data_IF_820162264052
#
_entry.id   IF_820162264052
#
_cell.length_a   1.000
_cell.length_b   1.000
_cell.length_c   1.000
_cell.angle_alpha   90.00
_cell.angle_beta   90.00
_cell.angle_gamma   90.00
#
_symmetry.space_group_name_H-M   'P 1'
#
loop_
_entity.id
_entity.type
_entity.pdbx_description
1 polymer ?
#
# COMPACT_ATOMS: atom_id res chain seq x y z
N UNK A 1 27.89 22.71 -4.94
CA UNK A 1 27.22 21.09 -5.49
C UNK A 1 28.38 20.67 -3.81
N UNK A 2 27.43 19.88 -3.37
CA UNK A 2 28.19 18.96 -2.21
C UNK A 2 27.09 17.81 -2.28
N UNK A 3 27.82 16.78 -2.32
CA UNK A 3 27.45 15.29 -2.36
C UNK A 3 26.71 14.67 -1.65
N UNK A 4 26.04 14.47 -1.47
CA UNK A 4 24.93 13.57 -0.30
C UNK A 4 25.66 12.33 -0.28
N UNK A 5 25.83 11.75 1.04
CA UNK A 5 26.26 10.35 1.38
C UNK A 5 25.42 9.28 0.99
N UNK A 6 25.58 8.81 0.23
CA UNK A 6 24.78 7.56 -0.06
C UNK A 6 25.54 6.69 0.31
N UNK A 7 25.19 6.04 1.91
CA UNK A 7 25.92 4.89 2.35
C UNK A 7 24.23 3.93 3.32
N UNK A 8 23.51 3.14 2.20
CA UNK A 8 23.10 2.52 2.69
C UNK A 8 22.82 1.06 1.72
N UNK A 9 24.80 0.55 1.52
CA UNK A 9 24.93 -0.77 1.26
C UNK A 9 24.18 -2.04 1.87
N UNK A 10 23.10 -2.37 0.99
CA UNK A 10 22.67 -3.26 1.04
C UNK A 10 23.27 -4.43 0.12
N UNK A 11 24.77 -4.84 0.52
CA UNK A 11 25.74 -5.65 -0.39
C UNK A 11 24.98 -7.28 0.19
N UNK A 12 24.58 -8.20 -0.84
CA UNK A 12 25.06 -9.48 -0.84
C UNK A 12 23.62 -10.21 -0.02
N UNK A 13 22.87 -11.10 -0.93
CA UNK A 13 22.75 -12.20 -0.80
C UNK A 13 22.70 -12.56 -1.90
N UNK A 14 23.61 -13.50 -2.33
CA UNK A 14 23.78 -14.13 -3.87
C UNK A 14 24.87 -15.55 -3.41
N UNK A 15 24.17 -16.62 -3.36
CA UNK A 15 24.81 -18.14 -3.44
C UNK A 15 25.15 -18.44 -2.87
N UNK A 16 25.19 -19.44 -1.60
CA UNK A 16 24.52 -21.26 -2.06
C UNK A 16 24.03 -22.07 -0.98
N UNK A 17 23.72 -23.25 -1.49
CA UNK A 17 22.59 -24.19 -0.58
C UNK A 17 23.30 -24.91 -0.12
N UNK A 18 22.92 -24.63 1.24
CA UNK A 18 23.09 -25.45 2.76
C UNK A 18 21.64 -25.95 3.21
N UNK A 19 21.28 -27.25 2.46
CA UNK A 19 20.52 -29.08 2.98
C UNK A 19 21.45 -28.91 4.04
N UNK A 20 20.81 -28.43 5.51
CA UNK A 20 20.50 -28.75 7.02
C UNK A 20 19.31 -28.62 7.62
N UNK A 21 18.54 -29.94 7.86
CA UNK A 21 17.38 -29.71 8.60
C UNK A 21 17.64 -29.62 10.01
N UNK A 22 16.94 -28.65 10.51
CA UNK A 22 16.62 -29.08 11.99
C UNK A 22 16.09 -27.44 12.73
N UNK A 23 14.40 -26.98 12.64
CA UNK A 23 13.37 -26.94 13.63
C UNK A 23 11.78 -26.73 12.61
N UNK A 24 11.02 -27.57 13.66
CA UNK A 24 9.78 -27.66 13.31
C UNK A 24 8.59 -26.41 14.27
N UNK A 25 9.59 -25.16 13.62
CA UNK A 25 8.56 -23.78 13.61
C UNK A 25 7.76 -23.43 12.32
N UNK A 26 6.58 -23.74 12.55
CA UNK A 26 5.94 -23.09 11.22
C UNK A 26 6.45 -22.34 10.73
N UNK A 27 7.09 -22.48 9.43
CA UNK A 27 7.57 -21.34 8.80
C UNK A 27 7.02 -20.73 7.69
N UNK A 28 6.26 -19.86 8.48
CA UNK A 28 5.41 -18.69 7.76
C UNK A 28 6.03 -18.23 6.38
N UNK A 29 5.55 -18.05 5.05
CA UNK A 29 6.22 -17.52 4.04
C UNK A 29 6.57 -16.22 4.71
N UNK A 30 7.80 -15.73 4.00
CA UNK A 30 8.41 -14.31 4.09
C UNK A 30 7.54 -13.22 3.71
N UNK A 31 6.71 -13.41 3.02
CA UNK A 31 6.11 -12.40 2.66
C UNK A 31 4.36 -13.26 1.94
N UNK A 32 3.38 -12.41 1.43
CA UNK A 32 2.12 -12.77 1.00
C UNK A 32 1.31 -11.49 -0.17
N UNK A 33 1.07 -12.14 -1.02
CA UNK A 33 0.05 -11.61 -2.11
C UNK A 33 -1.20 -11.46 -1.12
N UNK A 34 -1.58 -10.18 -0.66
CA UNK A 34 -2.61 -10.26 0.00
C UNK A 34 -4.29 -9.68 -0.80
N UNK A 35 -4.97 -10.27 -0.91
CA UNK A 35 -6.05 -9.47 -1.73
C UNK A 35 -6.92 -8.57 -1.47
N UNK A 36 -7.21 -7.48 -2.12
CA UNK A 36 -7.45 -5.57 -1.78
C UNK A 36 -8.62 -5.68 -0.98
N UNK A 37 -9.73 -7.13 -1.45
CA UNK A 37 -11.32 -6.73 -0.31
C UNK A 37 -10.91 -7.66 0.85
N UNK A 38 -11.13 -6.43 1.70
CA UNK A 38 -11.24 -6.87 3.14
C UNK A 38 -12.86 -8.14 3.61
N UNK A 39 -12.79 -9.06 3.64
CA UNK A 39 -13.88 -9.88 3.93
C UNK A 39 -14.05 -9.08 5.81
N UNK A 40 -15.68 -9.30 5.62
CA UNK A 40 -16.16 -8.61 7.02
C UNK A 40 -17.44 -9.81 7.39
N UNK A 41 -17.22 -9.60 8.54
CA UNK A 41 -18.23 -10.76 9.19
C UNK A 41 -17.30 -12.45 10.26
N UNK A 42 -16.37 -11.67 11.06
CA UNK A 42 -15.98 -12.82 11.60
C UNK A 42 -16.18 -13.15 13.13
N UNK A 43 -16.71 -13.75 13.83
CA UNK A 43 -17.07 -13.59 14.81
C UNK A 43 -15.33 -13.79 15.90
N UNK A 44 -14.29 -13.29 15.37
CA UNK A 44 -13.25 -13.17 16.08
C UNK A 44 -12.82 -12.10 16.78
N UNK A 45 -11.93 -11.72 17.65
CA UNK A 45 -11.82 -10.92 18.43
C UNK A 45 -10.97 -9.44 17.86
N UNK A 46 -10.17 -10.55 16.27
CA UNK A 46 -9.27 -9.46 16.22
C UNK A 46 -8.84 -10.02 14.47
N UNK A 47 -8.30 -9.25 13.66
CA UNK A 47 -8.39 -9.16 12.05
C UNK A 47 -7.75 -10.72 11.83
N UNK A 48 -7.88 -11.23 10.83
CA UNK A 48 -7.44 -12.51 10.38
C UNK A 48 -7.06 -12.54 9.42
N UNK A 49 -5.47 -13.27 9.29
CA UNK A 49 -4.89 -13.56 7.40
C UNK A 49 -4.77 -14.70 7.64
N UNK A 50 -5.74 -15.81 6.18
CA UNK A 50 -5.94 -16.42 6.22
C UNK A 50 -4.83 -16.52 4.92
N UNK A 51 -3.63 -16.99 5.15
CA UNK A 51 -2.30 -16.92 4.35
C UNK A 51 -2.81 -18.34 3.15
N UNK A 52 -1.95 -17.94 1.84
CA UNK A 52 -1.76 -18.66 1.22
C UNK A 52 -0.33 -18.30 0.03
N UNK A 53 0.07 -19.39 -0.57
CA UNK A 53 1.49 -19.25 -0.83
C UNK A 53 1.18 -19.11 -2.53
N UNK A 54 2.16 -17.86 -2.77
CA UNK A 54 1.75 -17.36 -4.11
C UNK A 54 1.59 -18.23 -5.56
N UNK A 55 1.09 -18.15 -6.69
CA UNK A 55 0.65 -17.25 -6.99
C UNK A 55 -1.28 -17.13 -6.17
N UNK A 56 -1.88 -18.08 -5.29
CA UNK A 56 -2.88 -17.53 -5.01
C UNK A 56 -3.15 -16.53 -3.75
N UNK A 57 -4.11 -15.77 -3.57
CA UNK A 57 -4.37 -14.64 -2.96
C UNK A 57 -4.32 -15.06 -1.75
N UNK A 58 -3.76 -14.34 -0.34
CA UNK A 58 -3.76 -14.23 1.14
C UNK A 58 -5.07 -13.76 1.39
N UNK A 59 -5.99 -14.10 1.79
CA UNK A 59 -7.40 -12.94 2.55
C UNK A 59 -7.44 -12.80 3.70
N UNK A 60 -7.70 -11.44 4.02
CA UNK A 60 -7.67 -10.38 4.93
C UNK A 60 -9.15 -10.40 5.81
N UNK A 61 -9.27 -10.72 7.10
CA UNK A 61 -10.97 -10.95 7.61
C UNK A 61 -11.08 -9.73 8.61
N UNK A 62 -12.13 -8.76 8.59
CA UNK A 62 -11.95 -8.41 9.48
C UNK A 62 -13.20 -8.75 10.58
N UNK A 63 -13.20 -8.81 11.84
CA UNK A 63 -14.38 -8.86 12.71
C UNK A 63 -15.45 -7.95 12.63
N UNK A 64 -16.66 -8.05 12.03
CA UNK A 64 -17.88 -6.72 12.10
C UNK A 64 -17.33 -5.39 12.79
N UNK A 65 -17.43 -6.20 14.56
CA UNK A 65 -17.45 -4.69 15.24
C UNK A 65 -16.56 -4.05 16.03
N UNK A 66 -14.71 -4.39 15.08
CA UNK A 66 -13.60 -3.73 15.13
C UNK A 66 -13.98 -2.43 13.87
N UNK A 67 -14.71 -2.88 12.99
CA UNK A 67 -14.86 -1.72 11.90
C UNK A 67 -15.84 -1.29 11.37
N UNK A 68 -17.02 -0.77 12.90
CA UNK A 68 -18.47 0.11 12.32
C UNK A 68 -19.34 -0.68 11.58
N UNK A 69 -19.09 -1.75 10.94
CA UNK A 69 -19.82 -2.88 10.35
C UNK A 69 -21.57 -2.70 10.88
N UNK A 70 -22.23 -2.06 11.08
CA UNK A 70 -23.55 -2.15 11.19
C UNK A 70 -24.43 -2.94 10.34
N UNK A 71 -25.34 -4.13 10.39
CA UNK A 71 -26.18 -4.65 9.64
C UNK A 71 -27.19 -4.01 8.76
N UNK A 72 -27.77 -4.92 7.69
CA UNK A 72 -28.83 -3.67 7.30
C UNK A 72 -30.15 -3.64 7.68
N UNK A 73 -30.49 -3.21 8.46
CA UNK A 73 -31.48 -3.13 8.90
C UNK A 73 -32.31 -1.64 8.90
N UNK A 74 -33.30 -1.53 8.48
CA UNK A 74 -33.34 -0.16 8.35
C UNK A 74 -33.73 0.25 9.85
N UNK A 75 -33.83 1.67 10.36
CA UNK A 75 -34.21 2.27 10.93
C UNK A 75 -35.52 2.91 11.62
N UNK A 76 -36.05 2.37 12.39
CA UNK A 76 -37.22 2.75 12.46
C UNK A 76 -38.33 4.06 12.69
N UNK A 77 -37.12 4.57 12.87
CA UNK A 77 -37.62 6.15 12.88
C UNK A 77 -37.20 6.85 12.00
N UNK A 78 -36.27 6.74 11.15
CA UNK A 78 -35.70 7.69 10.08
C UNK A 78 -35.53 6.36 8.56
N UNK A 79 -35.77 5.34 8.63
CA UNK A 79 -36.22 4.38 7.33
C UNK A 79 -34.53 4.39 7.04
N UNK A 80 -33.78 4.78 7.59
CA UNK A 80 -32.21 5.22 7.20
C UNK A 80 -31.47 3.65 7.60
N UNK A 81 -30.60 3.13 6.29
CA UNK A 81 -30.01 1.65 6.44
C UNK A 81 -28.48 1.70 6.00
N UNK A 82 -27.87 0.77 6.04
CA UNK A 82 -26.38 0.77 5.71
C UNK A 82 -26.26 -0.06 3.92
N UNK A 83 -26.46 0.99 2.62
CA UNK A 83 -26.80 0.35 1.61
C UNK A 83 -25.58 -0.73 1.26
N UNK A 84 -24.37 -0.10 1.35
CA UNK A 84 -23.37 -0.92 0.97
C UNK A 84 -22.13 -0.63 1.90
N UNK A 85 -21.56 -1.49 2.27
CA UNK A 85 -20.01 -0.91 3.29
C UNK A 85 -19.03 -2.37 2.76
N UNK A 86 -18.06 -1.55 2.18
CA UNK A 86 -16.80 -2.36 1.70
C UNK A 86 -15.16 -2.01 2.12
N UNK A 87 -14.55 -3.36 2.80
CA UNK A 87 -13.36 -2.97 2.87
C UNK A 87 -12.19 -2.93 1.95
N UNK A 88 -11.32 -2.78 1.99
CA UNK A 88 -9.99 -2.30 1.22
C UNK A 88 -8.76 -1.96 1.56
N UNK A 89 -7.65 -3.27 1.32
CA UNK A 89 -6.32 -3.04 1.57
C UNK A 89 -5.98 -1.62 0.32
N UNK A 90 -5.45 -0.50 0.96
CA UNK A 90 -4.77 0.82 0.02
C UNK A 90 -3.44 0.64 0.27
N UNK A 91 -2.50 0.02 0.65
CA UNK A 91 -1.36 -0.09 0.60
C UNK A 91 -0.68 -0.94 1.92
N UNK A 92 0.66 -1.73 1.57
CA UNK A 92 1.38 -1.97 2.18
C UNK A 92 2.58 -1.13 2.90
N UNK A 93 3.10 -1.44 3.87
CA UNK A 93 4.46 -0.77 4.38
C UNK A 93 5.70 -1.81 4.05
N UNK A 94 6.86 -0.80 4.18
CA UNK A 94 7.83 -2.02 3.62
C UNK A 94 8.26 -2.71 5.09
N UNK A 95 7.69 -2.50 6.43
CA UNK A 95 7.84 -3.42 7.39
C UNK A 95 6.15 -4.77 7.70
N UNK A 96 5.33 -4.63 6.58
CA UNK A 96 4.49 -5.45 6.55
C UNK A 96 2.79 -5.25 7.35
N UNK A 97 2.78 -3.67 7.67
CA UNK A 97 1.74 -3.04 8.42
C UNK A 97 1.03 -2.76 7.39
N UNK A 98 -0.17 -2.50 7.31
CA UNK A 98 -1.17 -2.77 5.99
C UNK A 98 -2.24 -1.24 6.45
N UNK A 99 -2.88 -0.54 5.79
CA UNK A 99 -3.43 0.40 5.64
C UNK A 99 -4.84 0.09 4.70
N UNK A 100 -5.45 -0.16 5.60
CA UNK A 100 -7.31 -0.48 5.37
C UNK A 100 -7.80 0.77 5.30
N UNK A 101 -9.15 0.82 4.32
CA UNK A 101 -10.22 1.81 4.42
C UNK A 101 -11.30 0.61 4.23
N UNK A 102 -12.53 1.33 4.77
CA UNK A 102 -13.59 1.01 4.79
C UNK A 102 -14.39 1.83 4.66
N UNK A 103 -15.35 1.35 3.38
CA UNK A 103 -16.44 2.53 3.30
C UNK A 103 -17.97 2.17 3.51
N UNK A 104 -19.00 3.21 3.61
CA UNK A 104 -20.06 3.11 4.10
C UNK A 104 -20.95 3.83 3.35
N UNK A 105 -21.54 3.35 2.15
CA UNK A 105 -22.80 4.13 2.05
C UNK A 105 -24.21 3.96 2.77
N UNK A 106 -25.10 5.12 3.17
CA UNK A 106 -26.06 4.98 3.86
C UNK A 106 -27.29 5.10 2.39
N UNK A 107 -28.29 4.20 2.73
CA UNK A 107 -29.74 4.81 2.21
C UNK A 107 -30.83 4.94 2.83
N UNK A 108 -31.46 5.10 2.03
CA UNK A 108 -33.23 5.10 2.75
C UNK A 108 -34.10 4.34 2.15
N UNK A 109 -34.78 3.26 2.86
CA UNK A 109 -35.51 2.59 2.49
C UNK A 109 -36.90 2.25 3.11
N UNK A 110 -37.69 3.39 2.76
CA UNK A 110 -39.25 3.57 3.76
C UNK A 110 -40.31 2.13 3.14
N UNK A 111 -41.36 2.00 4.03
CA UNK A 111 -42.37 0.96 4.08
C UNK A 111 -43.15 1.85 2.86
N UNK A 112 -43.28 0.82 1.42
CA UNK A 112 -44.48 0.59 0.61
C UNK A 112 -45.59 0.79 0.69
N UNK A 113 -46.55 2.20 0.31
CA UNK A 113 -47.61 1.89 0.82
C UNK A 113 -48.47 1.25 0.11
N UNK A 114 -49.28 0.34 0.96
CA UNK A 114 -50.40 -1.15 0.58
C UNK A 114 -49.22 -2.03 -0.24
N UNK A 115 -47.90 -2.22 0.34
CA UNK A 115 -47.41 -3.16 0.01
C UNK A 115 -47.28 -4.17 1.01
N UNK A 116 -47.89 -4.79 2.11
CA UNK A 116 -47.48 -5.89 2.77
C UNK A 116 -46.57 -5.67 3.57
N UNK A 117 -46.15 -4.56 4.02
CA UNK A 117 -44.09 -4.92 4.86
C UNK A 117 -43.28 -4.73 3.68
N UNK A 118 -43.84 -4.33 2.43
CA UNK A 118 -42.44 -4.12 1.72
C UNK A 118 -41.92 -2.63 1.85
N UNK A 119 -40.57 -2.99 2.20
CA UNK A 119 -39.55 -1.43 1.59
C UNK A 119 -38.88 -1.73 0.70
N UNK A 120 -38.52 -0.72 -0.49
CA UNK A 120 -37.78 -0.05 -1.32
C UNK A 120 -36.96 1.12 -1.32
N UNK A 121 -35.64 1.22 -1.54
CA UNK A 121 -34.37 1.80 -1.49
C UNK A 121 -34.88 2.79 -2.60
N UNK A 122 -35.20 4.02 -1.80
CA UNK A 122 -35.69 5.03 -2.01
C UNK A 122 -34.31 6.02 -2.77
N UNK A 123 -33.29 6.18 -1.47
CA UNK A 123 -32.33 7.05 -2.20
C UNK A 123 -30.92 6.31 -1.81
N UNK A 124 -29.70 7.19 -2.18
CA UNK A 124 -28.41 6.49 -1.70
C UNK A 124 -27.55 7.76 -1.03
N UNK A 125 -26.84 8.06 -0.33
CA UNK A 125 -25.80 8.79 0.08
C UNK A 125 -25.19 9.24 -1.18
N UNK A 126 -24.40 10.22 -1.86
CA UNK A 126 -23.53 10.42 -2.50
C UNK A 126 -21.89 10.50 -2.37
N UNK A 127 -22.01 10.65 -1.25
CA UNK A 127 -20.83 10.62 0.02
C UNK A 127 -20.36 9.76 0.69
N UNK A 128 -20.45 8.77 0.38
CA UNK A 128 -19.81 7.59 1.46
C UNK A 128 -19.01 7.97 3.03
N UNK A 129 -19.35 7.48 3.91
CA UNK A 129 -18.28 7.78 4.75
C UNK A 129 -16.93 6.63 4.84
N UNK A 130 -15.84 7.25 4.87
CA UNK A 130 -14.66 6.88 5.55
C UNK A 130 -14.04 6.15 6.18
N UNK A 131 -13.70 5.34 6.98
CA UNK A 131 -12.97 4.84 7.98
C UNK A 131 -11.92 4.18 7.50
N UNK A 132 -10.36 4.34 8.60
CA UNK A 132 -9.39 3.90 8.07
C UNK A 132 -8.48 3.00 9.39
N UNK A 133 -7.45 2.20 9.31
CA UNK A 133 -7.27 1.87 10.27
C UNK A 133 -5.69 1.07 9.25
N UNK A 134 -4.29 1.67 10.73
CA UNK A 134 -3.37 0.31 10.36
C UNK A 134 -3.63 -1.10 11.28
N UNK A 135 -3.47 -2.01 10.29
CA UNK A 135 -3.13 -3.38 10.21
C UNK A 135 -1.98 -4.07 10.83
N UNK A 136 -2.17 -4.86 12.01
CA UNK A 136 -0.66 -5.87 11.54
C UNK A 136 -1.66 -7.00 11.12
N UNK A 137 -1.50 -7.49 9.89
CA UNK A 137 -2.42 -8.54 9.56
C UNK A 137 -1.50 -9.84 10.17
N UNK A 138 -0.38 -9.95 10.96
CA UNK A 138 -0.37 -11.65 11.84
C UNK A 138 -0.62 -11.26 13.13
N UNK A 139 -0.60 -10.35 14.14
CA UNK A 139 -1.16 -10.28 14.98
C UNK A 139 -2.64 -9.93 15.17
N UNK A 140 -2.83 -9.89 14.23
CA UNK A 140 -4.65 -8.91 14.07
C UNK A 140 -4.96 -7.70 15.17
N UNK A 141 -3.69 -7.08 15.18
CA UNK A 141 -3.76 -5.50 16.12
C UNK A 141 -4.67 -4.55 15.11
N UNK A 142 -5.62 -3.55 15.05
CA UNK A 142 -5.96 -2.84 14.32
C UNK A 142 -5.84 -1.37 15.39
N UNK A 143 -5.62 -0.68 14.96
CA UNK A 143 -5.28 0.78 14.84
C UNK A 143 -6.38 1.96 13.89
N UNK A 144 -7.55 2.31 14.45
CA UNK A 144 -8.56 3.60 14.03
C UNK A 144 -7.53 4.83 14.06
N UNK A 145 -7.23 5.56 12.24
CA UNK A 145 -6.39 6.63 12.45
C UNK A 145 -7.69 7.67 12.80
N UNK A 146 -7.79 8.56 12.89
CA UNK A 146 -8.68 9.84 13.37
C UNK A 146 -9.26 10.57 12.22
N UNK A 147 -10.10 10.67 11.98
CA UNK A 147 -10.88 10.98 10.56
C UNK A 147 -9.85 12.50 10.05
N UNK A 148 -9.85 12.73 8.63
CA UNK A 148 -9.25 13.61 8.09
C UNK A 148 -10.07 14.59 7.85
N UNK A 149 -9.58 15.74 8.62
CA UNK A 149 -10.38 16.95 8.20
C UNK A 149 -10.99 17.57 9.29
N UNK A 150 -11.52 16.53 10.35
CA UNK A 150 -12.80 15.76 11.34
C UNK A 150 -14.07 15.40 10.70
N UNK A 151 -13.78 15.02 9.33
CA UNK A 151 -15.32 14.19 9.14
C UNK A 151 -14.42 12.94 8.31
N UNK A 152 -15.50 12.14 8.23
CA UNK A 152 -15.78 11.00 7.38
C UNK A 152 -15.73 11.14 5.97
N UNK A 153 -16.65 12.17 5.42
CA UNK A 153 -16.69 12.45 4.68
C UNK A 153 -15.58 13.07 3.80
N UNK A 154 -14.69 11.78 3.20
CA UNK A 154 -13.60 11.85 2.33
C UNK A 154 -13.39 10.86 1.31
N UNK A 155 -14.51 10.27 0.33
CA UNK A 155 -14.43 9.45 -0.81
C UNK A 155 -13.65 9.68 -1.62
N UNK A 156 -12.74 11.22 -1.67
CA UNK A 156 -12.14 11.84 -2.94
C UNK A 156 -10.47 11.40 -2.19
N UNK A 157 -9.92 10.71 -0.56
CA UNK A 157 -8.73 10.46 -0.31
C UNK A 157 -8.65 9.37 -0.39
N UNK A 158 -8.67 8.62 -1.87
CA UNK A 158 -8.12 7.29 -2.16
C UNK A 158 -6.57 6.75 -2.66
N UNK A 159 -5.73 7.99 -2.58
CA UNK A 159 -4.61 8.03 -3.00
C UNK A 159 -3.61 7.84 -1.48
N UNK A 160 -4.09 7.14 -0.94
CA UNK A 160 -3.23 7.00 0.80
C UNK A 160 -1.93 6.23 0.83
N UNK A 161 -1.15 6.18 1.32
CA UNK A 161 0.14 5.44 1.82
C UNK A 161 0.59 5.29 2.87
N UNK A 162 0.91 4.19 3.39
CA UNK A 162 1.49 3.77 4.47
C UNK A 162 3.00 3.83 4.15
N UNK A 163 3.64 4.55 5.22
CA UNK A 163 5.31 4.43 5.31
C UNK A 163 5.70 4.40 6.97
N UNK A 164 6.55 3.27 7.56
CA UNK A 164 7.01 3.02 8.83
C UNK A 164 8.79 3.13 8.58
N UNK A 165 9.22 3.40 9.96
CA UNK A 165 10.48 3.80 10.27
C UNK A 165 10.83 2.93 11.27
N UNK A 166 12.10 2.79 11.39
CA UNK A 166 12.57 1.96 12.33
C UNK A 166 14.09 2.49 12.97
N UNK A 167 14.18 3.00 13.38
CA UNK A 167 15.95 3.64 14.10
C UNK A 167 17.02 2.44 13.88
N UNK A 168 16.64 1.04 14.29
CA UNK A 168 17.23 0.01 14.04
C UNK A 168 16.95 -0.59 13.24
N UNK A 169 18.27 -1.05 12.63
CA UNK A 169 18.35 -2.04 11.43
C UNK A 169 17.76 -3.31 11.25
N UNK A 170 16.64 -3.50 10.77
CA UNK A 170 15.64 -4.56 10.78
C UNK A 170 15.22 -5.33 11.98
N UNK A 171 14.60 -3.65 12.70
CA UNK A 171 14.03 -4.21 13.81
C UNK A 171 12.10 -3.81 13.40
N UNK A 172 10.88 -4.36 14.30
CA UNK A 172 10.24 -3.56 13.98
C UNK A 172 10.04 -2.28 14.18
N UNK A 173 8.92 -0.98 13.71
CA UNK A 173 8.91 -0.19 13.13
C UNK A 173 8.85 0.62 14.18
N UNK A 174 9.52 1.78 14.62
CA UNK A 174 9.42 2.82 15.63
C UNK A 174 8.29 3.81 16.24
N UNK A 175 7.65 4.12 14.53
CA UNK A 175 7.26 5.10 14.35
C UNK A 175 6.49 4.47 12.43
N UNK A 176 5.17 5.03 12.41
CA UNK A 176 4.75 5.11 11.09
C UNK A 176 3.85 6.45 10.85
N UNK A 177 4.16 7.01 9.60
CA UNK A 177 3.23 8.14 8.67
C UNK A 177 2.35 7.58 7.72
N UNK A 178 1.23 7.74 7.98
CA UNK A 178 -0.07 7.70 6.80
C UNK A 178 -0.31 9.26 6.00
N UNK A 179 0.17 9.16 4.91
CA UNK A 179 0.09 10.31 4.08
C UNK A 179 -0.49 10.24 3.10
N UNK A 180 -1.61 11.40 1.92
CA UNK A 180 -1.98 11.28 0.95
C UNK A 180 -1.44 12.72 -0.19
N UNK A 181 -0.72 12.63 -1.06
CA UNK A 181 -0.75 13.64 -1.88
C UNK A 181 -2.09 14.33 -2.73
N UNK A 182 -1.89 15.78 -2.75
CA UNK A 182 -2.81 16.66 -3.44
C UNK A 182 -2.14 17.81 -4.34
N UNK A 183 -2.68 18.38 -5.37
CA UNK A 183 -2.97 19.89 -6.01
C UNK A 183 -3.98 20.58 -5.20
N UNK A 184 -3.98 21.89 -4.60
CA UNK A 184 -4.79 22.57 -3.97
C UNK A 184 -5.00 23.35 -4.67
N UNK A 185 -6.26 23.14 -5.68
CA UNK A 185 -7.11 23.85 -6.33
C UNK A 185 -7.80 25.59 -5.20
N UNK A 186 -6.83 26.08 -5.06
CA UNK A 186 -7.56 27.45 -4.17
C UNK A 186 -8.00 28.11 -5.79
N UNK A 187 -9.76 28.40 -5.51
CA UNK A 187 -10.42 28.98 -6.27
C UNK A 187 -9.56 29.96 -7.87
N UNK A 188 -10.44 29.92 -8.86
CA UNK A 188 -10.47 30.12 -10.09
C UNK A 188 -9.57 31.35 -10.40
N UNK A 189 -8.81 31.61 -10.92
CA UNK A 189 -8.15 32.66 -12.13
C UNK A 189 -6.99 32.66 -11.77
N UNK A 190 -5.64 32.22 -12.04
CA UNK A 190 -4.40 32.37 -12.51
C UNK A 190 -3.77 32.58 -11.39
N UNK A 191 -3.64 32.05 -10.18
CA UNK A 191 -2.50 31.68 -9.00
C UNK A 191 -2.08 29.68 -8.67
N UNK A 192 -0.86 30.21 -8.73
CA UNK A 192 0.13 28.98 -8.71
C UNK A 192 -0.61 27.66 -7.98
N UNK A 193 -0.97 26.71 -9.08
CA UNK A 193 -1.54 25.58 -8.50
C UNK A 193 -0.25 24.76 -7.53
N UNK A 194 -0.49 24.75 -6.13
CA UNK A 194 0.45 24.23 -4.47
C UNK A 194 0.20 22.96 -4.46
N UNK A 195 1.08 22.16 -4.33
CA UNK A 195 1.21 21.03 -3.77
C UNK A 195 0.63 21.22 -2.81
N UNK A 196 0.15 20.35 -1.79
CA UNK A 196 -0.52 19.74 -0.65
C UNK A 196 -0.36 18.22 -0.20
N UNK A 197 -0.07 18.38 0.99
CA UNK A 197 0.10 16.75 1.73
C UNK A 197 -0.60 17.25 3.13
N UNK A 198 -1.57 15.92 2.95
CA UNK A 198 -2.00 15.64 4.53
C UNK A 198 -1.47 14.79 4.70
N UNK A 199 -0.61 14.49 6.48
CA UNK A 199 0.27 13.37 7.07
C UNK A 199 -0.33 13.16 8.37
N UNK A 200 -0.16 11.89 8.75
CA UNK A 200 -0.97 11.91 10.19
C UNK A 200 0.34 11.33 10.16
N UNK A 201 1.18 11.58 11.50
CA UNK A 201 2.23 10.64 12.36
C UNK A 201 1.90 10.03 13.53
N UNK A 202 2.01 8.98 13.72
CA UNK A 202 1.73 7.94 14.90
C UNK A 202 2.39 8.40 16.23
N UNK A 203 3.74 8.88 16.40
CA UNK A 203 4.01 9.63 17.37
C UNK A 203 3.34 11.29 17.51
N UNK A 204 2.49 11.62 17.33
CA UNK A 204 1.63 13.02 17.40
C UNK A 204 -0.22 12.42 17.84
N UNK A 205 -0.36 11.56 17.18
CA UNK A 205 -1.61 10.93 16.70
C UNK A 205 -2.77 11.92 16.23
N UNK A 206 -2.08 12.77 14.88
CA UNK A 206 -2.69 13.72 14.83
C UNK A 206 -2.82 13.76 13.08
N UNK A 207 -3.40 14.43 12.40
CA UNK A 207 -3.50 14.89 10.70
C UNK A 207 -2.84 16.36 10.96
N UNK A 208 -1.93 16.70 10.03
CA UNK A 208 -1.71 17.71 9.52
C UNK A 208 -1.88 17.76 8.22
N UNK A 209 -1.84 19.46 7.56
CA UNK A 209 -2.04 19.30 6.46
C UNK A 209 -0.55 20.41 5.91
N UNK A 210 0.09 20.05 5.04
CA UNK A 210 1.42 20.61 4.35
C UNK A 210 1.28 21.59 3.13
N UNK A 211 1.38 23.05 3.10
CA UNK A 211 0.93 23.35 1.81
C UNK A 211 1.79 24.47 1.42
N UNK A 212 2.19 24.59 0.12
CA UNK A 212 3.22 24.95 -1.17
C UNK A 212 4.53 24.36 -0.85
N UNK A 213 4.48 23.00 -0.56
CA UNK A 213 5.60 22.16 -1.13
C UNK A 213 6.38 22.57 -2.24
N UNK A 214 7.70 22.65 -2.14
CA UNK A 214 8.53 22.94 -2.96
C UNK A 214 8.58 21.43 -4.36
N UNK A 215 8.32 21.63 -5.37
CA UNK A 215 8.57 20.79 -6.47
C UNK A 215 9.19 21.11 -7.96
N UNK A 216 9.92 20.01 -8.12
CA UNK A 216 10.54 20.37 -9.25
C UNK A 216 9.95 19.74 -10.80
N UNK A 217 8.43 19.73 -10.15
CA UNK A 217 7.85 19.26 -11.58
C UNK A 217 7.39 20.59 -12.40
N UNK A 218 7.48 20.17 -14.01
CA UNK A 218 7.29 21.30 -14.71
C UNK A 218 5.38 21.04 -14.90
N UNK A 219 5.52 23.14 -14.63
CA UNK A 219 3.59 23.27 -14.59
C UNK A 219 2.44 22.67 -15.67
N UNK A 220 3.12 22.06 -16.74
CA UNK A 220 2.22 21.12 -17.76
C UNK A 220 2.04 19.91 -17.03
N UNK A 221 3.23 19.32 -16.41
CA UNK A 221 2.46 18.23 -15.68
C UNK A 221 2.27 18.29 -14.12
N UNK A 222 1.50 19.49 -13.24
CA UNK A 222 1.08 19.08 -12.15
C UNK A 222 -0.03 17.93 -12.38
N UNK A 223 -0.88 18.09 -13.12
CA UNK A 223 -2.16 16.72 -12.64
C UNK A 223 -1.72 16.03 -13.22
N UNK A 224 -0.88 15.32 -11.75
CA UNK A 224 -1.00 13.47 -12.19
C UNK A 224 -2.12 12.99 -11.60
N UNK A 225 -2.48 11.50 -12.54
CA UNK A 225 -3.58 10.76 -11.78
C UNK A 225 -2.43 9.89 -11.27
N UNK A 226 -2.77 10.27 -9.78
CA UNK A 226 -1.87 9.41 -8.95
C UNK A 226 -3.09 8.14 -8.52
N UNK A 227 -3.93 7.72 -8.97
CA UNK A 227 -5.42 7.36 -8.51
C UNK A 227 -5.37 5.80 -9.07
N UNK A 228 -4.28 5.36 -10.16
CA UNK A 228 -3.96 4.54 -10.78
C UNK A 228 -3.75 3.19 -10.50
N UNK A 229 -2.80 3.15 -9.18
CA UNK A 229 -2.83 1.68 -8.24
C UNK A 229 -2.13 2.76 -6.96
N UNK A 230 -1.81 1.48 -6.22
CA UNK A 230 -1.88 1.59 -4.28
C UNK A 230 -0.28 2.48 -4.46
N UNK A 231 0.33 3.44 -3.17
CA UNK A 231 1.16 4.07 -2.61
C UNK A 231 2.25 3.06 -2.74
N UNK A 232 3.53 3.18 -3.13
CA UNK A 232 4.37 2.52 -2.54
C UNK A 232 5.19 3.59 -1.78
N UNK A 233 5.43 2.07 -0.66
CA UNK A 233 7.02 2.86 -0.14
C UNK A 233 8.08 2.41 0.11
N UNK A 234 9.17 3.17 -0.44
CA UNK A 234 10.32 2.75 -0.93
C UNK A 234 11.53 3.89 -0.46
N UNK A 235 12.72 3.28 -0.13
CA UNK A 235 13.58 4.42 0.45
C UNK A 235 13.60 5.70 1.61
N UNK A 236 12.18 4.96 2.17
CA UNK A 236 12.12 6.26 3.27
C UNK A 236 11.14 7.53 2.39
N UNK A 237 10.61 6.85 1.83
CA UNK A 237 9.49 7.86 0.60
C UNK A 237 8.34 7.13 0.62
N UNK A 238 7.14 7.88 0.24
CA UNK A 238 5.69 7.58 -0.26
C UNK A 238 6.17 7.93 -1.81
N UNK A 239 5.62 6.88 -2.78
CA UNK A 239 5.49 7.11 -4.33
C UNK A 239 4.05 7.38 -4.52
N UNK A 240 3.85 8.39 -5.51
CA UNK A 240 2.72 8.02 -5.72
C UNK A 240 2.97 8.32 -7.16
N UNK A 241 2.09 7.20 -8.35
CA UNK A 241 2.33 6.89 -9.82
C UNK A 241 1.07 7.40 -10.30
N UNK A 242 1.47 8.01 -11.40
CA UNK A 242 1.01 8.07 -12.96
C UNK A 242 1.62 7.08 -13.75
N UNK A 243 0.91 6.00 -13.85
CA UNK A 243 1.13 5.05 -14.82
C UNK A 243 1.30 5.35 -16.20
N UNK A 244 0.72 6.79 -16.61
CA UNK A 244 0.84 7.03 -17.97
C UNK A 244 2.34 7.65 -18.35
N UNK A 245 2.87 8.36 -16.66
CA UNK A 245 3.97 9.54 -16.61
C UNK A 245 5.18 9.26 -16.02
N UNK A 246 4.65 9.07 -14.89
CA UNK A 246 6.40 8.88 -13.62
C UNK A 246 5.16 8.85 -12.60
N UNK A 247 6.25 8.85 -11.55
CA UNK A 247 6.19 8.90 -10.35
C UNK A 247 6.65 10.06 -9.38
N UNK A 248 5.82 10.66 -8.21
CA UNK A 248 6.52 11.26 -6.90
C UNK A 248 6.47 10.75 -5.76
N UNK A 249 7.51 11.50 -5.31
CA UNK A 249 7.82 11.39 -4.27
C UNK A 249 8.04 11.91 -3.21
N UNK A 250 7.97 11.80 -1.61
CA UNK A 250 7.74 12.42 -0.65
C UNK A 250 7.90 11.80 0.62
N UNK A 251 9.03 12.58 1.47
CA UNK A 251 9.09 11.94 2.68
C UNK A 251 8.14 12.44 3.57
N UNK A 252 7.20 12.01 4.49
CA UNK A 252 6.18 12.44 4.87
C UNK A 252 6.45 12.76 6.19
N UNK A 253 7.61 12.38 7.30
CA UNK A 253 8.20 12.04 7.76
C UNK A 253 8.76 13.97 8.61
N UNK A 254 9.61 14.05 6.94
CA UNK A 254 10.25 16.00 6.83
C UNK A 254 9.07 16.84 7.22
N UNK A 255 9.84 17.93 8.26
CA UNK A 255 9.20 19.44 8.19
C UNK A 255 8.69 19.84 6.96
N UNK A 256 9.71 19.84 6.03
CA UNK A 256 9.74 20.27 4.64
C UNK A 256 9.86 19.43 3.79
N UNK A 257 9.39 18.64 3.41
CA UNK A 257 8.90 17.66 2.72
C UNK A 257 9.24 18.33 1.02
N UNK A 258 10.30 17.68 0.55
CA UNK A 258 10.63 17.90 -1.05
C UNK A 258 10.16 17.05 -1.59
N UNK A 259 9.40 17.43 -2.56
CA UNK A 259 8.46 17.04 -4.14
C UNK A 259 9.54 16.07 -5.44
N UNK A 260 10.34 15.30 -5.26
CA UNK A 260 10.97 14.68 -6.46
C UNK A 260 10.07 13.47 -7.43
N UNK A 261 10.06 13.83 -8.39
CA UNK A 261 9.65 13.07 -9.65
C UNK A 261 10.56 12.78 -10.33
N UNK A 262 10.43 11.41 -11.13
CA UNK A 262 11.17 10.54 -12.00
C UNK A 262 10.05 10.11 -13.03
N UNK A 263 10.49 10.36 -14.02
CA UNK A 263 9.80 9.95 -15.54
C UNK A 263 9.86 8.37 -15.39
N UNK A 264 8.90 7.85 -15.85
CA UNK A 264 8.54 6.17 -16.22
C UNK A 264 9.55 6.07 -17.36
N UNK A 265 10.65 5.20 -17.48
CA UNK A 265 11.14 4.77 -19.01
C UNK A 265 10.30 5.49 -20.39
N UNK A 266 11.30 6.15 -21.03
CA UNK A 266 11.48 6.58 -22.12
C UNK A 266 10.00 6.23 -22.91
N UNK A 267 10.05 5.10 -23.28
CA UNK A 267 9.10 4.89 -24.36
C UNK A 267 8.28 3.72 -23.80
N UNK A 268 7.48 4.33 -22.32
CA UNK A 268 6.45 4.15 -21.80
C UNK A 268 5.69 5.42 -21.39
N UNK A 269 6.07 6.46 -21.60
CA UNK A 269 5.32 7.89 -21.71
C UNK A 269 4.42 7.80 -22.47
N UNK A 270 2.96 8.08 -21.94
CA UNK A 270 2.22 8.12 -22.81
C UNK A 270 0.86 9.42 -22.40
N UNK A 271 0.23 9.59 -23.51
CA UNK A 271 -0.97 10.60 -22.90
C UNK A 271 -2.16 10.19 -23.30
N UNK A 272 -2.47 9.16 -22.37
CA UNK A 272 -3.86 8.23 -23.36
C UNK A 272 -5.08 9.15 -22.15
N UNK A 273 -6.24 9.07 -22.97
CA UNK A 273 -7.55 9.38 -22.94
C UNK A 273 -7.97 9.57 -20.87
N UNK A 274 -8.54 9.42 -20.51
CA UNK A 274 -9.25 9.55 -18.86
C UNK A 274 -9.88 8.20 -19.07
N UNK A 275 -10.32 7.65 -20.06
CA UNK A 275 -11.10 5.98 -19.91
C UNK A 275 -9.55 5.29 -19.69
N UNK A 276 -8.81 5.53 -20.75
CA UNK A 276 -8.11 4.46 -20.74
C UNK A 276 -6.51 4.70 -19.60
N UNK A 277 -6.29 5.68 -19.17
CA UNK A 277 -5.92 5.84 -17.78
C UNK A 277 -6.27 4.72 -16.66
N UNK A 278 -7.45 4.27 -16.71
CA UNK A 278 -7.55 2.78 -15.64
C UNK A 278 -7.42 1.66 -16.10
N UNK A 279 -7.17 1.61 -17.61
CA UNK A 279 -6.80 0.34 -18.40
C UNK A 279 -4.97 0.18 -18.41
N UNK A 280 -4.52 1.24 -17.60
CA UNK A 280 -3.32 1.11 -17.99
C UNK A 280 -2.47 0.28 -17.09
N UNK A 281 -3.25 0.25 -15.73
CA UNK A 281 -3.03 0.07 -14.10
C UNK A 281 -3.33 -1.83 -14.52
N UNK A 282 -3.90 -2.37 -15.45
CA UNK A 282 -3.54 -3.90 -16.24
C UNK A 282 -2.50 -4.17 -16.37
N UNK A 283 -1.72 -3.86 -17.16
CA UNK A 283 -0.41 -3.71 -18.16
C UNK A 283 0.49 -3.05 -17.09
N UNK A 284 0.71 -2.39 -16.13
CA UNK A 284 1.85 -1.62 -16.10
C UNK A 284 1.57 -1.88 -14.54
N UNK A 285 2.92 -1.83 -13.90
CA UNK A 285 3.27 -1.88 -12.60
C UNK A 285 4.20 -1.64 -11.56
N UNK A 286 3.98 -0.53 -10.62
CA UNK A 286 5.44 -0.07 -9.98
C UNK A 286 5.25 -0.83 -8.10
N UNK A 287 6.06 -1.44 -8.10
CA UNK A 287 6.80 -1.84 -6.42
C UNK A 287 7.53 -1.88 -6.28
N UNK A 288 8.55 -2.87 -5.04
CA UNK A 288 9.33 -3.27 -4.36
C UNK A 288 10.23 -4.24 -4.78
N UNK A 289 10.91 -4.80 -5.28
CA UNK A 289 11.33 -5.61 -5.30
C UNK A 289 13.15 -6.13 -5.03
N UNK A 290 13.44 -7.01 -4.32
CA UNK A 290 15.14 -6.63 -3.76
C UNK A 290 15.27 -5.61 -3.55
N UNK A 291 14.79 -4.46 -2.99
CA UNK A 291 15.12 -3.21 -1.67
C UNK A 291 15.27 -2.69 -3.39
N UNK A 292 14.46 -2.55 -4.68
CA UNK A 292 14.28 -1.68 -5.51
C UNK A 292 13.01 -1.35 -5.84
N UNK A 293 13.24 0.20 -6.51
CA UNK A 293 11.48 0.53 -6.94
C UNK A 293 11.65 -0.39 -8.30
N UNK A 294 10.78 -0.55 -8.42
CA UNK A 294 10.55 -1.22 -9.91
C UNK A 294 9.52 -1.01 -11.05
N UNK A 295 9.14 -0.91 -12.12
CA UNK A 295 8.34 -0.53 -13.26
C UNK A 295 8.16 -1.72 -14.16
N UNK A 296 7.09 -2.26 -14.35
CA UNK A 296 7.07 -3.73 -15.14
C UNK A 296 5.76 -3.16 -15.62
N UNK A 297 5.87 -3.47 -17.04
CA UNK A 297 4.74 -3.40 -18.43
C UNK A 297 5.07 -4.38 -19.06
N UNK A 298 3.99 -5.10 -19.67
CA UNK A 298 3.40 -6.03 -20.59
C UNK A 298 2.88 -5.43 -21.91
N UNK A 299 2.98 -5.73 -23.16
CA UNK A 299 2.72 -5.19 -24.43
C UNK A 299 1.15 -5.50 -24.39
N UNK A 300 0.19 -4.95 -25.02
CA UNK A 300 -0.77 -5.82 -25.32
C UNK A 300 -1.43 -6.27 -26.49
N UNK A 301 -0.38 -6.53 -27.31
CA UNK A 301 -0.18 -7.23 -28.10
C UNK A 301 0.58 -8.39 -28.08
N UNK A 302 -0.04 -9.60 -29.21
CA UNK A 302 1.32 -10.92 -29.10
C UNK A 302 2.51 -10.13 -29.76
N UNK A 303 3.94 -10.78 -29.02
CA UNK A 303 3.77 -11.90 -28.31
C UNK A 303 3.92 -11.21 -27.06
N UNK A 304 2.76 -10.31 -26.28
CA UNK A 304 2.68 -9.70 -24.96
C UNK A 304 4.75 -9.93 -24.23
N UNK A 305 5.20 -8.91 -25.04
CA UNK A 305 6.41 -8.57 -24.45
C UNK A 305 6.47 -7.80 -23.26
N UNK A 306 7.17 -8.53 -21.47
CA UNK A 306 6.54 -8.40 -20.39
C UNK A 306 8.21 -8.03 -20.02
N UNK A 307 8.09 -6.34 -19.83
CA UNK A 307 9.70 -5.74 -18.92
C UNK A 307 9.62 -5.31 -17.80
N UNK A 308 10.84 -5.38 -17.12
CA UNK A 308 10.54 -4.83 -16.04
C UNK A 308 12.47 -4.01 -15.58
N UNK A 309 11.59 -2.90 -15.02
CA UNK A 309 12.81 -1.65 -15.09
C UNK A 309 13.18 -1.99 -13.85
N UNK A 310 14.37 -1.36 -12.48
CA UNK A 310 14.63 -1.38 -11.48
C UNK A 310 14.79 0.51 -12.03
N UNK A 311 14.69 1.28 -10.77
CA UNK A 311 15.32 2.67 -10.54
C UNK A 311 16.53 2.89 -10.33
N UNK A 312 17.20 3.26 -10.57
CA UNK A 312 18.30 3.38 -11.00
C UNK A 312 19.20 4.04 -9.87
N UNK A 313 20.50 4.02 -8.78
CA UNK A 313 20.81 4.22 -8.00
C UNK A 313 20.85 5.57 -7.21
N UNK A 314 20.96 6.53 -8.73
CA UNK A 314 21.15 8.00 -8.33
C UNK A 314 19.47 8.48 -8.28
N UNK A 315 18.35 7.84 -8.96
CA UNK A 315 17.22 8.50 -8.53
C UNK A 315 17.21 8.87 -10.41
N UNK A 316 18.11 8.64 -11.37
CA UNK A 316 18.07 10.02 -12.24
C UNK A 316 16.68 9.21 -13.51
N UNK A 317 16.72 8.03 -13.54
CA UNK A 317 16.05 6.88 -14.43
C UNK A 317 15.66 5.69 -14.23
N UNK A 318 15.77 4.65 -15.25
CA UNK A 318 15.19 3.12 -14.79
C UNK A 318 15.75 2.74 -16.21
N UNK A 319 16.65 1.72 -15.76
CA UNK A 319 17.43 0.58 -15.81
C UNK A 319 16.74 -0.50 -16.52
N UNK A 320 16.66 -1.02 -17.82
CA UNK A 320 15.82 -2.30 -18.18
C UNK A 320 16.90 -3.28 -17.46
N UNK A 321 16.50 -4.63 -16.56
CA UNK A 321 16.90 -5.33 -16.12
C UNK A 321 16.21 -6.79 -16.68
N UNK A 322 14.97 -6.69 -16.72
CA UNK A 322 14.72 -8.37 -17.37
C UNK A 322 12.97 -8.08 -18.82
N UNK A 323 13.42 -8.72 -19.60
CA UNK A 323 12.37 -8.53 -20.84
C UNK A 323 12.70 -10.19 -21.33
N UNK A 324 10.65 -10.17 -21.35
CA UNK A 324 10.64 -11.88 -22.38
C UNK A 324 9.49 -12.01 -23.10
N UNK A 325 9.42 -12.43 -23.77
CA UNK A 325 8.15 -12.78 -24.61
C UNK A 325 7.45 -13.99 -24.23
N UNK A 326 6.06 -13.60 -23.85
CA UNK A 326 5.10 -14.87 -23.44
C UNK A 326 4.54 -15.72 -24.42
N UNK A 327 4.36 -15.56 -25.81
CA UNK A 327 4.09 -16.25 -26.46
C UNK A 327 4.29 -17.81 -26.72
N UNK A 328 5.50 -18.04 -25.60
CA UNK A 328 5.47 -19.78 -25.16
C UNK A 328 4.58 -20.19 -24.30
N UNK A 329 3.89 -19.65 -23.30
CA UNK A 329 3.42 -19.92 -22.18
C UNK A 329 1.60 -20.33 -22.82
N UNK A 330 1.39 -19.86 -24.06
CA UNK A 330 -0.06 -20.80 -24.33
C UNK A 330 -0.39 -21.87 -25.46
N UNK A 331 -0.19 -22.83 -24.94
CA UNK A 331 -0.86 -24.16 -25.75
C UNK A 331 -1.56 -23.36 -26.74
N UNK A 332 -2.21 -23.79 -28.00
CA UNK A 332 -2.96 -23.41 -28.88
C UNK A 332 -4.17 -23.78 -28.42
N UNK A 333 -4.89 -24.37 -27.38
CA UNK A 333 -5.79 -24.43 -26.31
C UNK A 333 -6.85 -23.36 -25.94
N UNK A 334 -8.34 -22.92 -26.87
CA UNK A 334 -8.80 -22.31 -27.40
C UNK A 334 -9.76 -21.07 -26.29
N UNK A 335 -9.23 -21.33 -25.29
CA UNK A 335 -9.40 -20.40 -24.16
C UNK A 335 -8.28 -19.18 -23.18
N UNK A 336 -7.11 -20.22 -22.91
CA UNK A 336 -6.41 -19.11 -22.54
C UNK A 336 -6.19 -17.58 -23.57
N UNK A 337 -5.90 -18.11 -24.57
CA UNK A 337 -5.29 -17.27 -25.83
C UNK A 337 -6.05 -16.21 -26.49
N UNK A 338 -7.16 -16.50 -25.53
CA UNK A 338 -8.05 -14.91 -25.71
C UNK A 338 -8.03 -13.84 -24.47
N UNK A 339 -7.44 -13.86 -23.90
CA UNK A 339 -6.90 -12.75 -22.85
C UNK A 339 -5.42 -12.11 -22.80
N UNK A 340 -5.32 -10.67 -22.91
CA UNK A 340 -4.13 -10.04 -22.57
C UNK A 340 -3.41 -10.06 -21.05
N UNK A 341 -2.50 -10.89 -21.50
CA UNK A 341 -1.75 -10.96 -19.95
C UNK A 341 -1.60 -9.37 -18.93
N UNK A 342 -2.13 -9.47 -17.59
CA UNK A 342 -2.51 -8.70 -16.79
C UNK A 342 -1.21 -8.54 -15.70
N UNK A 343 -0.98 -7.34 -15.00
CA UNK A 343 0.14 -7.58 -14.33
C UNK A 343 -0.37 -7.33 -13.00
N UNK A 344 -0.39 -8.75 -12.09
CA UNK A 344 -1.23 -8.89 -11.14
C UNK A 344 0.19 -8.19 -9.28
N UNK A 345 0.79 -8.52 -9.53
CA UNK A 345 1.81 -8.31 -8.36
C UNK A 345 3.45 -8.53 -9.13
N UNK A 346 4.02 -7.55 -8.37
CA UNK A 346 5.84 -8.02 -8.94
C UNK A 346 5.83 -8.89 -7.25
N UNK A 347 6.72 -9.58 -7.52
CA UNK A 347 7.37 -10.56 -6.36
C UNK A 347 8.62 -9.64 -5.22
N UNK A 348 8.22 -9.53 -4.25
CA UNK A 348 9.37 -8.58 -3.55
C UNK A 348 10.59 -9.17 -3.20
N UNK A 349 10.87 -10.56 -3.58
CA UNK A 349 11.64 -10.85 -2.79
C UNK A 349 12.54 -11.70 -3.96
N UNK A 350 12.17 -11.81 -5.37
CA UNK A 350 12.76 -12.24 -6.42
C UNK A 350 12.47 -11.56 -7.85
N UNK A 351 12.86 -10.13 -8.17
CA UNK A 351 13.22 -9.47 -9.49
C UNK A 351 13.11 -10.31 -10.56
N UNK A 352 13.06 -11.77 -10.75
CA UNK A 352 13.08 -12.66 -11.86
C UNK A 352 11.58 -13.46 -11.93
N UNK A 353 10.75 -13.10 -10.91
CA UNK A 353 9.35 -13.20 -10.92
C UNK A 353 8.08 -12.41 -10.77
N UNK A 354 7.21 -12.74 -11.63
CA UNK A 354 6.53 -11.85 -12.12
C UNK A 354 4.95 -12.37 -12.20
N UNK A 355 4.56 -11.66 -11.08
CA UNK A 355 2.31 -12.29 -10.67
C UNK A 355 1.47 -11.79 -12.36
N UNK A 356 1.29 -12.18 -12.67
CA UNK A 356 0.47 -12.15 -14.16
C UNK A 356 -1.32 -12.62 -13.78
N UNK A 357 -1.83 -12.00 -14.30
CA UNK A 357 -3.38 -12.34 -14.56
C UNK A 357 -3.88 -12.99 -15.90
N UNK A 358 -4.35 -13.92 -16.36
CA UNK A 358 -4.72 -14.53 -17.35
C UNK A 358 -6.32 -14.86 -17.50
N UNK A 359 -6.96 -14.08 -17.94
CA UNK A 359 -8.49 -14.66 -17.52
C UNK A 359 -8.83 -14.65 -16.46
N UNK A 360 -9.11 -16.05 -15.78
CA UNK A 360 -9.40 -16.82 -14.75
C UNK A 360 -8.16 -17.09 -13.35
N UNK A 361 -7.38 -16.92 -14.28
CA UNK A 361 -5.87 -17.50 -13.43
C UNK A 361 -5.31 -16.62 -12.81
N UNK A 362 -4.38 -16.91 -12.17
CA UNK A 362 -3.70 -16.03 -11.62
C UNK A 362 -1.85 -16.81 -11.82
N UNK A 363 -1.25 -16.57 -12.49
CA UNK A 363 0.02 -17.52 -12.60
C UNK A 363 1.45 -16.70 -12.61
N UNK A 364 2.53 -17.36 -12.14
CA UNK A 364 3.91 -16.72 -11.87
C UNK A 364 4.94 -17.36 -13.03
N UNK A 365 5.15 -16.18 -13.59
CA UNK A 365 6.39 -16.42 -14.59
C UNK A 365 7.92 -16.22 -14.25
N UNK A 366 8.57 -16.70 -14.67
CA UNK A 366 9.72 -16.60 -14.58
C UNK A 366 10.62 -15.52 -16.02
N UNK A 367 11.26 -14.80 -15.43
CA UNK A 367 11.38 -13.25 -16.44
C UNK A 367 12.99 -13.65 -17.54
N UNK A 368 13.77 -14.75 -16.62
CA UNK A 368 14.62 -15.10 -17.08
C UNK A 368 14.37 -15.86 -18.83
N UNK A 369 13.51 -16.67 -19.02
CA UNK A 369 13.24 -17.98 -19.73
C UNK A 369 12.08 -18.09 -20.20
N UNK A 370 11.09 -16.82 -19.40
CA UNK A 370 9.69 -17.13 -19.55
C UNK A 370 9.11 -18.22 -19.22
N UNK A 371 9.66 -19.02 -18.57
CA UNK A 371 8.46 -20.17 -17.71
C UNK A 371 7.72 -20.24 -16.58
N UNK A 372 6.49 -21.02 -17.23
CA UNK A 372 5.73 -21.05 -15.91
C UNK A 372 6.03 -21.93 -14.95
N UNK A 373 6.10 -20.71 -13.57
CA UNK A 373 6.41 -21.15 -12.06
C UNK A 373 5.06 -21.92 -11.33
N UNK A 374 4.60 -21.19 -11.54
CA UNK A 374 2.86 -21.50 -10.94
C UNK A 374 1.88 -21.09 -11.38
N UNK A 375 0.74 -21.66 -11.32
CA UNK A 375 -0.57 -21.37 -12.03
C UNK A 375 -2.19 -21.89 -10.78
N UNK A 376 -3.17 -20.86 -10.47
CA UNK A 376 -3.97 -20.92 -9.67
C UNK A 376 -5.07 -20.55 -10.40
N UNK A 377 -6.17 -21.43 -10.46
CA UNK A 377 -7.57 -21.03 -10.76
C UNK A 377 -8.18 -20.41 -9.45
N UNK A 378 -8.40 -18.76 -10.33
CA UNK A 378 -9.57 -18.29 -9.49
C UNK A 378 -10.81 -18.42 -8.81
N UNK A 379 -11.13 -18.68 -7.84
CA UNK A 379 -12.60 -19.10 -7.40
C UNK A 379 -13.41 -18.28 -7.49
N UNK A 380 -14.60 -18.18 -7.77
CA UNK A 380 -15.37 -17.09 -8.25
C UNK A 380 -15.25 -16.13 -9.53
N UNK A 381 -15.86 -14.71 -9.60
CA UNK A 381 -15.90 -14.01 -10.57
C UNK A 381 -14.55 -13.47 -10.94
N UNK A 382 -14.38 -12.85 -12.28
CA UNK A 382 -13.19 -12.46 -13.29
C UNK A 382 -11.97 -11.91 -12.11
N UNK A 383 -11.38 -11.96 -12.10
CA UNK A 383 -10.38 -11.77 -10.88
C UNK A 383 -9.49 -10.16 -11.51
N UNK A 384 -10.21 -9.27 -11.31
CA UNK A 384 -9.69 -8.04 -11.79
C UNK A 384 -8.19 -7.56 -11.11
N UNK A 385 -7.38 -6.85 -11.83
CA UNK A 385 -6.06 -6.52 -12.12
C UNK A 385 -5.83 -5.92 -10.64
N UNK A 386 -6.94 -5.11 -10.26
CA UNK A 386 -6.93 -4.16 -8.74
C UNK A 386 -6.55 -5.12 -7.39
N UNK A 387 -6.90 -6.38 -7.81
CA UNK A 387 -6.92 -7.54 -6.10
C UNK A 387 -6.04 -7.82 -5.57
N UNK A 388 -4.81 -7.35 -6.12
CA UNK A 388 -3.44 -8.00 -5.14
C UNK A 388 -3.03 -7.08 -4.42
N UNK A 389 -2.11 -7.16 -3.74
CA UNK A 389 -1.01 -6.18 -2.86
C UNK A 389 0.11 -7.13 -2.42
N UNK A 390 1.62 -7.41 -2.82
CA UNK A 390 2.64 -7.87 -1.99
C UNK A 390 2.75 -7.22 -0.57
N UNK A 391 2.85 -7.89 0.37
CA UNK A 391 2.83 -7.87 1.66
C UNK A 391 4.10 -8.56 2.37
N UNK A 392 4.97 -7.62 3.11
CA UNK A 392 6.16 -8.75 3.73
C UNK A 392 5.71 -8.88 5.07
N UNK A 393 5.95 -10.28 5.38
CA UNK A 393 5.81 -11.11 6.63
C UNK A 393 7.00 -10.98 7.93
N UNK A 394 7.81 -10.21 7.62
CA UNK A 394 9.15 -10.85 8.62
C UNK A 394 8.84 -11.20 9.85
N UNK A 395 9.77 -11.84 10.21
CA UNK A 395 9.12 -12.64 12.15
C UNK A 395 8.53 -12.22 13.12
N UNK A 396 9.49 -10.76 13.32
CA UNK A 396 9.06 -9.67 14.62
C UNK A 396 7.80 -9.81 14.26
N UNK A 397 6.84 -10.06 13.56
CA UNK A 397 5.31 -9.43 13.08
C UNK A 397 3.98 -9.78 14.05
N UNK A 398 4.11 -11.05 14.31
CA UNK A 398 3.88 -11.61 15.66
C UNK A 398 4.07 -11.28 17.11
N UNK A 399 4.69 -10.79 17.23
CA UNK A 399 4.61 -9.90 18.48
C UNK A 399 5.12 -8.43 18.23
N UNK A 400 5.20 -8.02 17.26
CA UNK A 400 4.77 -6.12 17.32
C UNK A 400 3.24 -5.81 17.40
N UNK A 401 3.87 -4.38 18.15
CA UNK A 401 2.24 -3.70 18.75
C UNK A 401 2.58 -2.45 17.70
N UNK A 402 1.31 -2.11 16.85
CA UNK A 402 1.57 -1.05 15.90
C UNK A 402 1.81 0.41 17.25
N UNK A 403 2.94 0.89 16.76
CA UNK A 403 3.25 2.37 17.19
C UNK A 403 2.31 2.90 17.65
N UNK A 404 2.35 3.92 18.50
CA UNK A 404 1.55 4.88 19.01
C UNK A 404 1.59 6.35 19.98
N UNK A 405 1.09 7.39 20.22
CA UNK A 405 1.95 8.43 20.63
C UNK A 405 1.89 8.01 22.13
N UNK A 406 1.27 7.52 22.89
CA UNK A 406 1.26 6.87 24.52
C UNK A 406 2.60 5.56 24.66
N UNK A 407 2.46 5.03 23.53
CA UNK A 407 3.39 4.31 23.94
C UNK A 407 4.89 5.16 23.90
N UNK A 408 5.36 5.71 22.96
CA UNK A 408 6.75 6.29 22.78
C UNK A 408 6.76 7.32 23.92
N UNK A 409 5.58 8.05 24.99
CA UNK A 409 6.04 8.99 25.79
C UNK A 409 6.17 7.96 27.19
N UNK A 410 5.94 6.92 27.15
CA UNK A 410 6.41 5.56 28.18
C UNK A 410 7.85 5.39 27.75
N UNK A 411 8.46 5.38 26.64
CA UNK A 411 9.80 5.02 26.30
C UNK A 411 10.47 6.12 26.96
N UNK A 412 10.47 7.55 26.38
CA UNK A 412 11.27 8.80 26.64
C UNK A 412 10.93 9.09 27.92
N UNK A 413 10.23 8.12 29.16
CA UNK A 413 10.10 8.58 30.76
C UNK A 413 10.95 7.13 31.37
N UNK A 414 10.89 6.34 30.58
CA UNK A 414 12.04 4.91 30.96
C UNK A 414 13.43 5.51 30.60
N UNK A 415 13.89 6.17 29.65
CA UNK A 415 14.25 6.87 29.33
C UNK A 415 15.49 8.12 30.30
N UNK A 416 14.45 8.58 30.80
CA UNK A 416 14.52 9.75 31.37
C UNK A 416 15.02 9.42 33.32
N UNK A 417 14.51 7.74 33.50
CA UNK A 417 14.33 7.36 34.82
C UNK A 417 15.95 6.68 34.89
N UNK A 418 16.55 6.53 34.07
CA UNK A 418 17.92 6.08 33.98
C UNK A 418 19.15 6.85 34.41
N UNK A 419 18.80 8.31 34.59
CA UNK A 419 20.26 9.31 34.98
C UNK A 419 20.02 10.53 36.05
N UNK A 420 19.53 10.02 37.16
CA UNK A 420 19.78 10.61 38.72
C UNK A 420 20.38 10.27 39.71
N UNK A 421 20.71 8.86 39.45
CA UNK A 421 21.77 8.25 40.35
C UNK A 421 22.93 8.18 40.33
N UNK A 422 23.61 8.06 38.88
CA UNK A 422 24.88 8.46 38.51
C UNK A 422 25.63 10.37 38.54
N UNK A 423 25.02 11.04 39.31
CA UNK A 423 25.30 12.43 39.02
C UNK A 423 25.51 12.90 40.62
N UNK A 424 25.15 11.96 41.42
CA UNK A 424 25.67 12.49 42.68
C UNK A 424 26.90 11.16 43.82
N UNK A 425 28.06 10.98 42.75
CA UNK A 425 29.31 10.64 43.87
C UNK A 425 30.11 11.22 43.05
N UNK A 426 30.65 12.64 43.67
CA UNK A 426 32.54 12.76 43.93
C UNK A 426 32.45 13.89 43.84
N UNK A 427 32.33 14.79 45.18
CA UNK A 427 33.10 16.07 45.22
C UNK A 427 32.99 16.09 47.17
N UNK A 428 34.08 15.63 47.22
CA UNK A 428 34.94 15.71 49.00
C UNK A 428 35.88 15.07 48.98
N UNK A 429 36.80 15.14 49.18
CA UNK A 429 38.48 15.40 49.51
C UNK A 429 39.64 15.97 49.61
N UNK A 430 39.93 17.07 50.45
CA UNK A 430 41.54 17.48 51.08
C UNK A 430 41.22 18.42 49.74
N UNK A 431 41.62 19.63 50.44
CA UNK A 431 43.18 19.87 51.18
C UNK A 431 42.59 21.31 51.81
N UNK A 432 42.82 21.54 53.46
CA UNK A 432 43.31 22.61 53.80
C UNK A 432 44.21 21.97 55.31
N UNK A 433 45.39 22.88 55.24
CA UNK A 433 46.56 22.02 56.16
C UNK A 433 46.63 21.07 56.37
#
# INVERSE_FOLDING_TARGET
MQRLPLRRALSAAASAPVRRALSTASRRPPWAMVEKYVAVGSPERRVSLRLAEPPCGSRLIAPAHLVGYAPRVPDPDTDELNAFFAGFVKAASGDGLLLLTFMEVTGTAPLVPGGGGWRALTGISIDPDMTRFVCNPISGELFGLPDIDGTKKTAWFSDIGILTQSERPHGPPDRYAVALFREDSVGYRGGDERFAMRRFLSQTGKWDKLVGLPSSLPLHRRRMNTSTQEVVAFAGRLWWVDLSWGALSADPFSDRPELRFVELPRGSVTQPMEKERRELRRFRRVGVSEGRLRYAEVSQEEPYVLSSFALDDDGGGWTLEHRVALSRLWPHDQNLCKNTPQIAAIDPLNAGCMHLVVGRQVVSIDMDNGDLLGCTLGGGSDPSVDTLTPCLLPPWLASCRIPRAETLSRNKADAKSKSLSDMLVRVDRKKMT
#
